data_IF_937753625610
#
_entry.id   IF_937753625610
#
_cell.length_a   1.000
_cell.length_b   1.000
_cell.length_c   1.000
_cell.angle_alpha   90.00
_cell.angle_beta   90.00
_cell.angle_gamma   90.00
#
_symmetry.space_group_name_H-M   'P 1'
#
loop_
_entity.id
_entity.type
_entity.pdbx_description
1 polymer ?
#
# COMPACT_ATOMS: atom_id res chain seq x y z
N UNK A 1 15.12 1.79 23.03
CA UNK A 1 13.86 1.91 23.69
C UNK A 1 12.99 0.81 23.63
N UNK A 2 11.54 0.81 24.36
CA UNK A 2 11.11 -0.48 24.78
C UNK A 2 10.07 0.39 24.02
N UNK A 3 9.27 -0.87 23.38
CA UNK A 3 7.84 -0.35 22.80
C UNK A 3 6.96 0.21 22.90
N UNK A 4 6.41 0.06 24.62
CA UNK A 4 5.49 0.67 25.65
C UNK A 4 5.89 1.94 25.86
N UNK A 5 7.40 2.66 25.29
CA UNK A 5 7.78 4.16 25.21
C UNK A 5 7.27 4.33 23.93
N UNK A 6 7.22 3.66 23.07
CA UNK A 6 7.12 4.23 21.50
C UNK A 6 5.62 4.47 21.53
N UNK A 7 4.57 4.07 22.45
CA UNK A 7 3.07 4.34 22.29
C UNK A 7 2.70 5.25 23.12
N UNK A 8 3.60 5.34 23.81
CA UNK A 8 3.48 7.13 24.91
C UNK A 8 4.07 8.09 23.72
N UNK A 9 5.08 7.88 22.87
CA UNK A 9 5.94 8.89 21.87
C UNK A 9 4.60 9.40 20.92
N UNK A 10 4.26 8.40 20.35
CA UNK A 10 3.36 8.73 19.25
C UNK A 10 1.78 8.75 19.54
N UNK A 11 1.81 8.73 21.06
CA UNK A 11 0.10 8.79 21.36
C UNK A 11 -0.57 8.13 20.27
N UNK A 12 -0.46 6.59 20.08
CA UNK A 12 -1.14 5.93 19.88
C UNK A 12 -1.83 4.99 20.38
N UNK A 13 -2.70 4.04 19.95
CA UNK A 13 -3.21 2.84 20.67
C UNK A 13 -3.12 1.62 19.53
N UNK A 14 -3.26 0.48 20.52
CA UNK A 14 -3.01 -0.95 20.10
C UNK A 14 -3.84 -1.47 19.19
N UNK A 15 -5.05 -0.94 19.39
CA UNK A 15 -6.09 -1.42 17.75
C UNK A 15 -5.15 -0.27 16.47
N UNK A 16 -4.82 0.94 16.62
CA UNK A 16 -4.63 1.49 15.15
C UNK A 16 -3.20 0.77 14.79
N UNK A 17 -2.37 0.35 16.11
CA UNK A 17 -1.02 -0.60 15.75
C UNK A 17 -2.00 -1.83 14.46
N UNK A 18 -2.47 -2.81 14.94
CA UNK A 18 -3.09 -3.50 14.59
C UNK A 18 -3.75 -3.42 13.59
N UNK A 19 -4.63 -2.18 13.12
CA UNK A 19 -4.88 -1.74 11.63
C UNK A 19 -3.69 -1.37 10.57
N UNK A 20 -2.99 -0.95 11.10
CA UNK A 20 -1.55 -0.69 10.22
C UNK A 20 -1.51 -2.29 10.17
N UNK A 21 -0.70 -3.25 11.07
CA UNK A 21 -0.36 -4.73 10.97
C UNK A 21 -1.34 -5.17 9.68
N UNK A 22 -3.09 -5.41 9.56
CA UNK A 22 -3.91 -5.46 9.04
C UNK A 22 -3.97 -4.81 7.56
N UNK A 23 -2.85 -3.97 7.24
CA UNK A 23 -2.90 -2.95 5.70
C UNK A 23 -1.55 -3.46 5.42
N UNK A 24 -0.35 -3.45 6.00
CA UNK A 24 0.96 -3.96 5.74
C UNK A 24 1.26 -5.00 6.10
N UNK A 25 1.50 -5.57 6.91
CA UNK A 25 1.62 -7.03 7.45
C UNK A 25 1.16 -8.33 6.81
N UNK A 26 -0.14 -7.77 6.75
CA UNK A 26 -1.86 -9.23 5.98
C UNK A 26 -1.03 -10.65 6.42
N UNK A 27 -0.23 -10.87 7.43
CA UNK A 27 -0.15 -11.89 8.17
C UNK A 27 1.67 -12.39 7.67
N UNK A 28 2.43 -11.63 6.80
CA UNK A 28 3.39 -11.87 6.38
C UNK A 28 4.85 -11.39 7.12
N UNK A 29 4.78 -12.18 7.90
CA UNK A 29 6.09 -12.00 9.32
C UNK A 29 7.65 -11.30 8.71
N UNK A 30 7.82 -11.96 7.06
CA UNK A 30 9.11 -11.27 6.65
C UNK A 30 8.44 -9.40 6.56
N UNK A 31 7.53 -8.74 6.55
CA UNK A 31 7.05 -7.39 6.67
C UNK A 31 6.74 -6.94 7.97
N UNK A 32 6.85 -7.59 9.22
CA UNK A 32 6.62 -6.90 10.24
C UNK A 32 7.60 -6.42 10.98
N UNK A 33 7.84 -5.31 11.16
CA UNK A 33 8.54 -4.02 11.93
C UNK A 33 7.82 -3.23 12.93
N UNK A 34 7.73 -3.89 13.78
CA UNK A 34 6.65 -3.40 15.08
C UNK A 34 6.69 -2.05 15.60
N UNK A 35 8.14 -1.36 15.42
CA UNK A 35 8.52 0.30 15.94
C UNK A 35 7.88 1.23 14.63
N UNK A 36 8.11 0.56 13.15
CA UNK A 36 7.46 1.61 12.33
C UNK A 36 6.01 1.04 12.02
N UNK A 37 5.60 0.60 12.26
CA UNK A 37 3.76 0.27 12.65
C UNK A 37 3.24 1.08 13.88
N UNK A 38 4.36 0.93 14.97
CA UNK A 38 3.56 2.01 15.93
C UNK A 38 4.01 3.65 15.55
N UNK A 39 4.92 4.01 14.96
CA UNK A 39 4.80 5.67 14.24
C UNK A 39 4.02 5.74 13.06
N UNK A 40 3.57 4.82 12.29
CA UNK A 40 2.50 4.85 11.37
C UNK A 40 1.12 4.99 11.94
N UNK A 41 1.22 3.95 12.82
CA UNK A 41 -0.47 4.26 13.52
C UNK A 41 -0.36 5.60 14.69
N UNK A 42 0.44 6.08 14.81
CA UNK A 42 0.66 7.39 15.79
C UNK A 42 0.68 8.39 14.68
N UNK A 43 1.07 8.57 13.32
CA UNK A 43 0.98 9.45 12.85
C UNK A 43 -0.88 9.62 11.78
N UNK A 44 -1.47 8.59 12.06
CA UNK A 44 -3.03 8.02 11.55
C UNK A 44 -3.91 9.05 12.25
N UNK A 45 -3.68 8.73 13.54
CA UNK A 45 -4.38 9.02 15.13
C UNK A 45 -3.91 10.70 15.33
N UNK A 46 -2.80 11.00 14.81
CA UNK A 46 -3.15 12.83 15.21
C UNK A 46 -3.12 13.47 13.93
N UNK A 47 -3.61 12.24 12.50
CA UNK A 47 -4.00 12.95 11.48
C UNK A 47 -2.77 13.55 10.55
N UNK A 48 -1.63 13.24 10.28
CA UNK A 48 -0.81 13.53 9.65
C UNK A 48 -0.68 12.64 8.17
N UNK A 49 -1.40 11.53 8.55
CA UNK A 49 -1.84 10.87 7.33
C UNK A 49 -3.09 10.46 7.28
N UNK A 50 -3.19 9.84 5.94
CA UNK A 50 -4.97 9.46 5.77
C UNK A 50 -5.03 8.57 5.08
N UNK A 51 -5.91 7.58 5.58
CA UNK A 51 -5.95 5.95 5.00
C UNK A 51 -7.77 6.05 4.68
N UNK A 52 -7.68 5.73 3.23
CA UNK A 52 -8.88 5.85 2.55
C UNK A 52 -8.60 4.16 2.31
N UNK A 53 -10.20 3.79 2.85
CA UNK A 53 -10.33 2.01 2.22
C UNK A 53 -11.71 2.30 1.12
N UNK A 54 -11.51 1.54 0.14
CA UNK A 54 -12.20 1.27 -0.88
C UNK A 54 -12.36 -0.51 -0.78
N UNK A 55 -13.76 -1.53 -0.77
CA UNK A 55 -13.62 -2.76 -1.16
C UNK A 55 -14.05 -2.85 -3.13
N UNK A 56 -13.52 -3.57 -3.61
CA UNK A 56 -13.86 -3.73 -4.67
C UNK A 56 -14.13 -5.68 -4.88
N UNK A 57 -15.07 -5.23 -5.80
CA UNK A 57 -15.38 -7.15 -6.17
C UNK A 57 -14.80 -7.00 -7.74
N UNK A 58 -14.18 -8.75 -7.39
CA UNK A 58 -13.18 -8.89 -8.24
C UNK A 58 -13.94 -8.83 -9.92
N UNK A 59 -15.08 -9.11 -9.90
CA UNK A 59 -15.85 -9.43 -11.48
C UNK A 59 -15.59 -7.85 -12.19
N UNK A 60 -15.48 -6.53 -11.15
CA UNK A 60 -16.18 -5.45 -11.88
C UNK A 60 -14.38 -4.66 -12.14
N UNK A 61 -13.35 -5.78 -11.66
CA UNK A 61 -11.89 -5.30 -12.44
C UNK A 61 -11.53 -5.51 -13.28
N UNK A 62 -11.14 -5.01 -14.35
CA UNK A 62 -10.41 -5.19 -15.41
C UNK A 62 -9.30 -5.11 -15.56
N UNK A 63 -8.93 -6.58 -15.57
CA UNK A 63 -7.55 -7.31 -15.73
C UNK A 63 -6.76 -6.45 -17.14
N UNK A 64 -5.36 -6.05 -16.61
CA UNK A 64 -4.43 -6.11 -18.02
C UNK A 64 -4.35 -7.63 -18.61
N UNK A 65 -4.18 -7.30 -19.73
CA UNK A 65 -3.47 -8.62 -20.68
C UNK A 65 -1.96 -8.21 -21.01
N UNK A 66 -1.33 -7.29 -20.15
CA UNK A 66 0.32 -7.15 -20.25
C UNK A 66 0.80 -8.37 -19.91
N UNK A 67 1.64 -8.84 -21.03
CA UNK A 67 2.77 -10.07 -20.55
C UNK A 67 3.40 -9.48 -19.28
N UNK A 68 3.40 -10.55 -18.19
CA UNK A 68 4.19 -10.15 -17.10
C UNK A 68 4.94 -11.65 -16.54
N UNK A 69 6.06 -11.61 -16.14
CA UNK A 69 6.65 -12.69 -15.11
C UNK A 69 6.98 -12.38 -13.66
N UNK A 70 6.97 -13.85 -13.06
CA UNK A 70 7.06 -13.85 -11.46
C UNK A 70 6.08 -14.16 -10.82
N UNK A 71 6.16 -13.16 -9.19
CA UNK A 71 5.25 -13.67 -8.53
C UNK A 71 3.91 -13.00 -8.63
N UNK A 72 2.81 -13.01 -8.45
CA UNK A 72 2.02 -11.60 -8.27
C UNK A 72 1.33 -11.23 -9.43
N UNK A 73 1.83 -11.70 -10.27
CA UNK A 73 1.18 -11.43 -11.56
C UNK A 73 -0.74 -11.21 -11.83
N UNK A 74 -1.38 -12.25 -11.42
CA UNK A 74 -2.71 -12.08 -10.93
C UNK A 74 -2.88 -10.49 -10.43
N UNK A 75 -2.87 -10.46 -9.42
CA UNK A 75 -2.84 -8.89 -8.67
C UNK A 75 -2.27 -7.94 -9.36
N UNK A 76 -1.17 -8.22 -9.77
CA UNK A 76 -0.77 -6.59 -10.65
C UNK A 76 -1.49 -6.46 -11.72
N UNK A 77 -1.65 -7.30 -12.87
CA UNK A 77 -3.12 -7.20 -13.54
C UNK A 77 -3.94 -6.34 -13.03
N UNK A 78 -4.82 -6.66 -11.91
CA UNK A 78 -5.79 -6.25 -11.24
C UNK A 78 -5.22 -4.77 -10.82
N UNK A 79 -4.10 -4.42 -10.28
CA UNK A 79 -3.74 -3.57 -10.11
C UNK A 79 -3.91 -2.20 -11.40
N UNK A 80 -3.07 -2.34 -12.58
CA UNK A 80 -2.94 -2.10 -13.82
C UNK A 80 -4.41 -1.50 -14.68
N UNK A 81 -5.34 -2.42 -14.23
CA UNK A 81 -7.01 -2.81 -14.66
C UNK A 81 -7.02 -1.27 -13.79
N UNK A 82 -7.50 -1.19 -12.56
CA UNK A 82 -8.12 -0.43 -11.56
C UNK A 82 -7.36 0.87 -11.51
N UNK A 83 -6.07 0.98 -12.31
CA UNK A 83 -5.13 2.54 -12.10
C UNK A 83 -5.57 3.28 -13.72
N UNK A 84 -5.62 2.17 -14.90
CA UNK A 84 -5.99 2.69 -16.16
C UNK A 84 -7.47 2.84 -16.00
N UNK A 85 -8.46 2.36 -15.38
CA UNK A 85 -9.72 2.94 -15.67
C UNK A 85 -10.05 4.08 -14.42
N UNK A 86 -9.46 4.15 -13.79
CA UNK A 86 -9.35 5.72 -13.22
C UNK A 86 -8.38 6.86 -13.78
N UNK A 87 -8.10 6.80 -15.34
CA UNK A 87 -7.51 7.60 -16.33
C UNK A 87 -6.18 7.63 -15.59
N UNK A 88 -5.37 7.15 -14.91
CA UNK A 88 -3.65 7.10 -14.73
C UNK A 88 -3.18 6.17 -15.80
N UNK A 89 -1.77 6.66 -16.50
CA UNK A 89 -0.81 6.29 -17.22
C UNK A 89 0.45 5.36 -16.63
N UNK A 90 0.37 4.11 -16.97
CA UNK A 90 1.06 3.35 -16.36
C UNK A 90 2.58 3.59 -16.25
N UNK A 91 3.60 3.58 -15.79
CA UNK A 91 4.58 4.27 -16.44
C UNK A 91 5.79 2.84 -16.27
N UNK A 92 5.24 2.06 -15.32
CA UNK A 92 6.09 0.13 -15.11
C UNK A 92 5.86 -0.07 -14.26
N UNK A 93 6.38 -1.40 -14.16
CA UNK A 93 6.36 -2.30 -13.03
C UNK A 93 7.29 -2.94 -12.51
N UNK A 94 7.65 -2.94 -11.36
CA UNK A 94 9.16 -3.37 -10.37
C UNK A 94 9.66 -2.29 -10.58
N UNK A 95 9.33 -0.90 -10.67
CA UNK A 95 10.22 0.36 -10.81
C UNK A 95 11.11 0.37 -9.42
N UNK A 96 12.30 0.86 -9.43
CA UNK A 96 12.96 1.29 -8.63
C UNK A 96 13.06 2.76 -8.32
N UNK A 97 12.28 2.90 -7.06
CA UNK A 97 11.79 4.43 -5.93
C UNK A 97 13.14 4.36 -4.60
N UNK A 98 14.22 5.21 -4.92
CA UNK A 98 14.78 5.61 -3.62
C UNK A 98 15.56 4.20 -3.27
N UNK A 99 15.64 3.17 -3.90
CA UNK A 99 16.36 1.73 -3.85
C UNK A 99 14.78 0.75 -3.23
N UNK A 100 14.13 1.26 -3.11
CA UNK A 100 12.60 0.41 -3.11
C UNK A 100 12.01 0.38 -4.36
N UNK A 101 11.72 -1.01 -4.60
CA UNK A 101 11.17 -1.49 -5.53
C UNK A 101 9.74 -1.51 -5.51
N UNK A 102 8.80 -0.16 -6.50
CA UNK A 102 7.48 -0.68 -6.50
C UNK A 102 6.75 -1.41 -7.31
N UNK A 103 5.64 -2.45 -7.21
CA UNK A 103 4.49 -3.21 -8.13
C UNK A 103 4.69 -2.90 -9.41
N UNK A 104 3.87 -1.18 -8.80
CA UNK A 104 3.18 -0.31 -10.22
C UNK A 104 3.13 0.82 -10.01
N UNK A 105 3.89 1.74 -10.84
CA UNK A 105 3.96 2.79 -10.65
C UNK A 105 2.95 3.62 -12.17
N UNK A 106 1.98 4.21 -11.42
CA UNK A 106 1.10 5.26 -12.33
C UNK A 106 1.34 6.80 -12.11
N UNK A 107 1.13 7.30 -13.29
CA UNK A 107 1.29 9.05 -13.18
C UNK A 107 -0.37 9.71 -13.73
N UNK A 108 -1.17 10.07 -13.35
CA UNK A 108 -2.25 11.35 -13.63
C UNK A 108 -1.81 12.68 -13.59
N UNK A 109 -1.52 13.53 -14.74
CA UNK A 109 -1.15 14.83 -14.52
C UNK A 109 -0.05 15.23 -13.17
N UNK A 110 -0.31 16.14 -12.57
CA UNK A 110 0.61 16.40 -11.24
C UNK A 110 0.74 15.33 -9.99
N UNK A 111 0.26 13.96 -10.22
CA UNK A 111 -0.08 13.24 -9.38
C UNK A 111 0.60 11.46 -9.18
N UNK A 112 1.23 10.89 -8.76
CA UNK A 112 1.59 10.25 -8.85
C UNK A 112 1.25 8.81 -8.05
N UNK A 113 1.40 7.19 -8.09
CA UNK A 113 0.42 6.74 -7.53
C UNK A 113 1.64 5.72 -7.63
N UNK A 114 2.39 5.08 -6.34
CA UNK A 114 3.24 4.11 -5.93
C UNK A 114 2.33 2.84 -5.65
N UNK A 115 1.97 2.03 -6.07
CA UNK A 115 1.35 0.84 -6.09
C UNK A 115 1.75 -0.47 -5.62
N UNK A 116 1.52 -0.94 -4.47
CA UNK A 116 1.85 -2.17 -3.91
C UNK A 116 0.79 -3.41 -4.12
N UNK A 117 1.15 -4.45 -4.08
CA UNK A 117 0.23 -5.43 -4.59
C UNK A 117 0.24 -6.84 -3.49
N UNK A 118 0.06 -6.77 -2.34
CA UNK A 118 0.34 -7.18 -1.49
C UNK A 118 0.52 -7.29 -0.28
N UNK A 119 1.32 -7.29 0.70
CA UNK A 119 1.93 -7.20 1.90
C UNK A 119 3.24 -6.12 1.23
N UNK A 120 3.20 -4.91 2.10
CA UNK A 120 4.49 -4.28 1.77
C UNK A 120 5.03 -3.70 3.02
N UNK A 121 6.13 -3.80 3.27
CA UNK A 121 7.01 -3.05 4.22
C UNK A 121 6.94 -1.32 5.08
N UNK A 122 6.37 -1.09 5.71
CA UNK A 122 6.22 0.18 6.13
C UNK A 122 7.50 1.27 5.85
N UNK A 123 8.77 0.83 5.84
CA UNK A 123 10.00 1.39 5.41
C UNK A 123 9.75 1.97 3.71
N UNK A 124 9.28 1.17 3.02
CA UNK A 124 9.44 1.16 1.80
C UNK A 124 8.24 2.54 1.23
N UNK A 125 6.85 2.46 1.87
CA UNK A 125 5.84 3.51 1.83
C UNK A 125 6.42 4.75 2.52
N UNK A 126 7.45 5.17 3.82
CA UNK A 126 8.12 6.27 3.50
C UNK A 126 8.87 6.67 2.87
N UNK A 127 9.58 5.73 2.11
CA UNK A 127 10.35 6.02 0.71
C UNK A 127 9.22 6.64 -0.11
N UNK A 128 8.04 6.49 -0.46
CA UNK A 128 7.10 6.26 -1.44
C UNK A 128 6.78 7.78 -1.35
N UNK A 129 6.22 8.38 0.00
CA UNK A 129 5.27 9.38 0.62
C UNK A 129 6.08 10.82 0.72
N UNK A 130 7.56 11.00 1.04
CA UNK A 130 8.52 11.37 0.48
C UNK A 130 8.61 11.96 -0.49
N UNK A 131 8.21 11.30 -1.45
CA UNK A 131 7.98 12.09 -3.33
C UNK A 131 6.98 12.82 -3.35
N UNK A 132 7.72 14.20 -3.39
CA UNK A 132 5.77 15.15 -3.67
C UNK A 132 4.72 14.60 -4.68
N UNK A 133 3.79 14.52 -4.16
CA UNK A 133 2.65 14.59 -5.36
C UNK A 133 2.24 13.41 -4.91
N UNK A 134 3.30 12.26 -4.43
CA UNK A 134 3.67 10.89 -4.71
C UNK A 134 1.85 10.38 -2.92
N UNK A 135 0.97 9.40 -3.92
CA UNK A 135 0.45 8.43 -3.01
C UNK A 135 0.40 7.07 -3.25
N UNK A 136 0.80 6.40 -1.58
CA UNK A 136 0.91 4.98 -1.70
C UNK A 136 -0.44 4.15 -1.58
N UNK A 137 -0.92 3.42 -2.68
CA UNK A 137 -1.38 2.52 -2.75
C UNK A 137 -1.83 1.06 -2.74
N UNK A 138 -2.48 0.34 -1.49
CA UNK A 138 -2.03 -1.26 -1.38
C UNK A 138 -3.22 -1.78 -1.91
N UNK A 139 -3.07 -3.01 -3.06
CA UNK A 139 -3.85 -3.86 -3.18
C UNK A 139 -3.71 -5.04 -2.65
N UNK A 140 -4.77 -5.37 -1.58
CA UNK A 140 -4.88 -6.87 -0.85
C UNK A 140 -4.87 -7.73 -2.06
N UNK A 141 -4.77 -8.91 -1.45
CA UNK A 141 -5.10 -9.94 -2.16
C UNK A 141 -6.31 -10.15 -2.29
N UNK A 142 -6.82 -10.83 -3.22
CA UNK A 142 -8.08 -11.86 -3.28
C UNK A 142 -7.91 -13.45 -2.35
N UNK A 143 -9.12 -12.78 -1.23
CA UNK A 143 -9.77 -13.43 -0.04
C UNK A 143 -10.41 -14.55 -0.49
N UNK A 144 -10.97 -15.52 -0.15
CA UNK A 144 -12.13 -16.09 -0.35
C UNK A 144 -13.30 -15.42 -0.57
N UNK A 145 -13.89 -14.35 0.08
CA UNK A 145 -14.76 -13.54 -0.11
C UNK A 145 -15.06 -13.31 -1.57
N UNK A 146 -13.88 -13.43 -2.68
CA UNK A 146 -14.34 -12.79 -4.01
C UNK A 146 -14.22 -10.80 -3.98
N UNK A 147 -13.47 -11.04 -3.21
CA UNK A 147 -13.41 -8.85 -3.31
C UNK A 147 -12.13 -8.42 -2.43
N UNK A 148 -11.56 -7.59 -3.11
CA UNK A 148 -10.04 -7.06 -2.76
C UNK A 148 -10.59 -5.83 -2.11
N UNK A 149 -9.33 -5.10 -1.50
CA UNK A 149 -9.35 -4.15 -0.77
C UNK A 149 -8.16 -3.14 -1.13
N UNK A 150 -8.87 -1.93 -1.76
CA UNK A 150 -7.72 -0.77 -1.89
C UNK A 150 -7.40 -0.06 -0.56
N UNK A 151 -6.23 0.03 0.02
CA UNK A 151 -6.18 1.02 0.77
C UNK A 151 -5.68 2.30 -0.07
N UNK A 152 -5.40 3.86 0.10
CA UNK A 152 -5.15 4.71 -0.43
C UNK A 152 -4.57 5.76 0.51
N UNK A 153 -3.08 6.18 0.85
CA UNK A 153 -2.42 6.87 1.78
C UNK A 153 -1.71 7.79 1.18
N UNK A 154 -2.12 8.46 2.11
CA UNK A 154 -1.22 10.33 1.71
C UNK A 154 -1.25 10.90 3.06
#
# INVERSE_FOLDING_TARGET
MKDEDLFKIYNTSFESVERIMGIFFQGDFRYLHLQNEIAIAGFIDNKAISIKQERLKEKDIKKSKMKMKGPQQDIKQAAIGILKDRGFNIKGFEINIRGSIVDVLATKKNRQIAMECGPCRVDKAIDYLEIPNTELWILTRKNETSERTLFKIR
#
